data_IF_616747213268
#
_entry.id   IF_616747213268
#
_cell.length_a   1.000
_cell.length_b   1.000
_cell.length_c   1.000
_cell.angle_alpha   90.00
_cell.angle_beta   90.00
_cell.angle_gamma   90.00
#
_symmetry.space_group_name_H-M   'P 1'
#
loop_
_entity.id
_entity.type
_entity.pdbx_description
1 polymer ?
#
# COMPACT_ATOMS: atom_id res chain seq x y z
N UNK A 1 1.14 5.73 -18.78
CA UNK A 1 2.72 5.99 -18.72
C UNK A 1 3.37 4.99 -17.48
N UNK A 2 4.33 4.16 -17.50
CA UNK A 2 4.75 3.46 -16.48
C UNK A 2 6.48 3.73 -16.15
N UNK A 3 6.96 3.62 -15.08
CA UNK A 3 8.37 3.66 -14.43
C UNK A 3 8.64 2.70 -13.70
N UNK A 4 9.88 2.31 -13.43
CA UNK A 4 10.55 1.19 -13.40
C UNK A 4 11.83 1.42 -12.50
N UNK A 5 12.08 1.67 -11.01
CA UNK A 5 13.45 1.63 -10.47
C UNK A 5 13.44 -0.24 -9.46
N UNK A 6 14.38 -0.35 -9.00
CA UNK A 6 14.54 -2.01 -8.63
C UNK A 6 13.67 -2.02 -7.32
N UNK A 7 13.73 -0.77 -6.69
CA UNK A 7 13.29 -0.85 -5.32
C UNK A 7 11.37 -0.09 -5.19
N UNK A 8 11.22 0.27 -6.86
CA UNK A 8 9.99 1.47 -6.71
C UNK A 8 9.68 1.32 -8.17
N UNK A 9 8.24 0.48 -8.18
CA UNK A 9 7.79 0.54 -9.87
C UNK A 9 6.20 1.32 -9.59
N UNK A 10 5.87 1.94 -10.70
CA UNK A 10 4.50 2.44 -10.86
C UNK A 10 4.17 2.85 -12.06
N UNK A 11 2.81 3.09 -11.94
CA UNK A 11 1.76 3.46 -13.58
C UNK A 11 1.00 3.85 -13.18
N UNK A 12 0.82 4.63 -14.37
CA UNK A 12 -0.60 5.95 -14.47
C UNK A 12 -0.76 6.23 -15.70
N UNK A 13 -2.05 7.11 -15.54
CA UNK A 13 -1.96 7.68 -17.33
C UNK A 13 -1.66 8.69 -17.60
N UNK A 14 -1.19 9.62 -16.57
CA UNK A 14 -0.66 10.73 -16.63
C UNK A 14 0.51 11.35 -15.46
N UNK A 15 1.63 11.07 -15.66
CA UNK A 15 3.19 11.69 -15.07
C UNK A 15 3.73 12.44 -15.70
N UNK A 16 3.88 13.52 -14.50
CA UNK A 16 4.53 14.97 -15.00
C UNK A 16 5.78 14.80 -13.48
N UNK A 17 6.77 14.98 -14.36
CA UNK A 17 7.68 15.24 -13.12
C UNK A 17 8.68 17.09 -13.13
N UNK A 18 8.68 17.37 -12.55
CA UNK A 18 9.33 18.44 -12.34
C UNK A 18 10.06 19.04 -11.53
N UNK A 19 11.52 19.70 -12.12
CA UNK A 19 12.80 19.74 -11.54
C UNK A 19 12.54 20.58 -10.90
N UNK A 20 12.35 21.71 -11.74
CA UNK A 20 12.01 22.94 -10.35
C UNK A 20 11.53 23.15 -8.73
N UNK A 21 10.37 22.21 -8.76
CA UNK A 21 9.98 22.08 -7.25
C UNK A 21 10.20 20.20 -6.88
N UNK A 22 10.92 19.92 -7.84
CA UNK A 22 11.15 18.53 -7.30
C UNK A 22 10.68 17.46 -6.77
N UNK A 23 9.14 17.48 -7.67
CA UNK A 23 8.09 16.51 -7.41
C UNK A 23 7.90 15.70 -8.85
N UNK A 24 7.72 14.75 -8.41
CA UNK A 24 6.94 13.80 -9.56
C UNK A 24 5.18 13.49 -8.90
N UNK A 25 4.78 13.90 -10.68
CA UNK A 25 2.83 13.96 -9.50
C UNK A 25 2.30 12.94 -10.76
N UNK A 26 1.90 11.70 -10.22
CA UNK A 26 0.97 10.83 -10.68
C UNK A 26 -0.60 10.67 -10.80
N UNK A 27 -1.06 10.99 -11.92
CA UNK A 27 -3.24 11.28 -12.32
C UNK A 27 -3.30 10.06 -12.92
N UNK A 28 -4.96 9.98 -12.62
CA UNK A 28 -5.64 8.94 -13.15
C UNK A 28 -5.57 7.65 -13.32
N UNK A 29 -6.00 7.03 -11.77
CA UNK A 29 -4.94 5.00 -11.67
C UNK A 29 -4.08 5.00 -11.38
N UNK A 30 -2.91 6.48 -10.84
CA UNK A 30 -1.50 5.83 -10.19
C UNK A 30 -2.18 4.74 -9.11
N UNK A 31 -0.67 3.77 -9.46
CA UNK A 31 -0.26 2.93 -8.80
C UNK A 31 1.19 2.45 -8.63
N UNK A 32 1.56 2.44 -7.07
CA UNK A 32 3.00 2.42 -7.07
C UNK A 32 2.80 0.56 -6.61
N UNK A 33 4.41 0.13 -6.75
CA UNK A 33 4.69 -0.57 -6.11
C UNK A 33 6.16 -0.91 -5.37
N UNK A 34 6.56 -1.55 -4.13
CA UNK A 34 7.33 -1.57 -3.64
C UNK A 34 7.29 -2.98 -3.10
N UNK A 35 8.59 -3.46 -3.24
CA UNK A 35 8.89 -5.10 -3.31
C UNK A 35 7.08 -5.91 -3.93
N UNK A 36 6.10 -6.81 -2.81
CA UNK A 36 5.71 -7.04 -2.89
C UNK A 36 3.95 -5.81 -2.72
N UNK A 37 3.95 -4.80 -2.02
CA UNK A 37 2.95 -4.40 -1.72
C UNK A 37 2.97 -3.27 -2.70
N UNK A 38 1.52 -2.96 -2.89
CA UNK A 38 0.69 -1.85 -3.15
C UNK A 38 0.34 -0.54 -3.05
N UNK A 39 0.93 0.46 -3.84
CA UNK A 39 0.48 1.93 -3.07
C UNK A 39 -0.74 2.28 -4.27
N UNK A 40 -2.12 2.37 -4.01
CA UNK A 40 -3.21 3.32 -5.05
C UNK A 40 -3.45 4.64 -4.34
N UNK A 41 -4.30 5.61 -5.12
CA UNK A 41 -5.32 6.36 -4.64
C UNK A 41 -5.66 7.51 -6.19
N UNK A 42 -6.20 8.82 -5.92
CA UNK A 42 -6.61 9.28 -6.94
C UNK A 42 -5.29 10.06 -7.54
N UNK A 43 -5.16 10.35 -6.77
CA UNK A 43 -3.11 11.13 -7.13
C UNK A 43 -2.10 10.84 -5.99
N UNK A 44 -1.21 10.48 -6.10
CA UNK A 44 0.23 10.50 -6.32
C UNK A 44 1.39 11.64 -6.36
N UNK A 45 1.71 11.59 -5.28
CA UNK A 45 3.19 12.74 -5.47
C UNK A 45 4.28 12.57 -4.76
N UNK A 46 4.98 12.30 -5.38
CA UNK A 46 6.68 11.88 -4.88
C UNK A 46 7.08 13.13 -4.93
N UNK A 47 7.89 13.56 -3.53
CA UNK A 47 8.89 14.79 -3.23
C UNK A 47 10.03 13.99 -3.14
N UNK A 48 10.96 14.62 -4.09
CA UNK A 48 12.29 14.47 -4.34
C UNK A 48 13.46 15.43 -3.29
N UNK A 49 14.17 14.97 -2.52
CA UNK A 49 15.35 15.73 -1.99
C UNK A 49 16.70 15.38 -2.61
N UNK A 50 17.38 15.99 -3.32
CA UNK A 50 19.03 15.70 -4.20
C UNK A 50 18.15 14.83 -5.19
N UNK A 51 17.45 14.72 -5.75
CA UNK A 51 17.39 13.38 -6.88
C UNK A 51 16.49 12.19 -5.96
N UNK A 52 16.43 11.79 -5.12
CA UNK A 52 16.09 10.76 -4.39
C UNK A 52 14.45 10.80 -3.50
N UNK A 53 13.95 9.90 -4.01
CA UNK A 53 12.70 10.05 -2.99
C UNK A 53 12.66 10.39 -1.57
N UNK A 54 11.84 11.23 -0.93
CA UNK A 54 11.90 11.68 -0.06
C UNK A 54 10.52 11.65 1.01
N UNK A 55 9.57 11.97 -0.29
CA UNK A 55 7.76 11.99 0.64
C UNK A 55 7.07 11.38 -0.52
N UNK A 56 5.96 10.55 -0.16
CA UNK A 56 4.99 9.87 -0.71
C UNK A 56 3.86 10.89 -0.17
N UNK A 57 2.84 10.90 -1.00
CA UNK A 57 1.62 11.79 -0.75
C UNK A 57 0.31 11.04 -1.80
N UNK A 58 -0.41 10.19 -0.72
CA UNK A 58 -1.11 9.87 -1.73
C UNK A 58 -2.87 10.23 -0.96
N UNK A 59 -3.03 10.77 -2.37
CA UNK A 59 -4.83 11.37 -1.73
C UNK A 59 -5.88 11.29 -2.76
N UNK A 60 -6.99 11.19 -1.74
CA UNK A 60 -8.03 10.45 -2.12
C UNK A 60 -8.26 8.93 -2.41
N UNK A 61 -8.76 8.00 -1.41
CA UNK A 61 -9.25 6.62 -1.74
C UNK A 61 -7.93 6.32 -1.88
N UNK A 62 -7.06 6.65 -0.78
CA UNK A 62 -5.87 5.96 -0.30
C UNK A 62 -5.56 4.48 -0.31
N UNK A 63 -4.98 3.67 -0.28
CA UNK A 63 -4.79 2.44 -0.34
C UNK A 63 -3.33 1.39 -0.31
N UNK A 64 -3.30 1.02 0.81
CA UNK A 64 -1.97 0.01 0.90
C UNK A 64 -2.93 -1.82 0.76
N UNK A 65 -2.32 -2.20 -0.32
CA UNK A 65 -2.71 -3.99 0.05
C UNK A 65 -1.10 -4.24 -0.24
N UNK A 66 -1.00 -5.19 0.61
CA UNK A 66 0.47 -6.39 0.84
C UNK A 66 0.01 -7.65 0.89
N UNK A 67 0.77 -8.06 0.51
CA UNK A 67 0.46 -9.76 -0.26
C UNK A 67 0.58 -11.05 1.34
N UNK A 68 -0.17 -11.18 1.98
CA UNK A 68 -0.39 -11.66 2.92
C UNK A 68 0.01 -13.34 3.06
N UNK A 69 -0.48 -14.04 2.12
CA UNK A 69 0.04 -15.15 1.16
C UNK A 69 -0.42 -15.29 -0.37
N UNK A 70 -0.59 -16.74 -0.38
CA UNK A 70 -0.78 -16.64 -2.09
C UNK A 70 -2.44 -16.07 -2.54
N UNK A 71 -3.10 -16.15 -1.53
CA UNK A 71 -4.60 -16.10 -1.84
C UNK A 71 -5.05 -14.79 -1.09
N UNK A 72 -4.69 -14.38 -0.14
CA UNK A 72 -5.07 -13.34 0.75
C UNK A 72 -4.03 -11.98 1.05
N UNK A 73 -4.70 -10.91 1.28
CA UNK A 73 -4.31 -9.58 0.97
C UNK A 73 -4.22 -8.94 2.12
N UNK A 74 -3.32 -8.34 3.06
CA UNK A 74 -3.49 -7.60 4.04
C UNK A 74 -3.83 -5.60 3.40
N UNK A 75 -4.74 -5.38 3.64
CA UNK A 75 -5.17 -4.13 3.57
C UNK A 75 -5.35 -3.22 4.07
N UNK A 76 -4.87 -1.80 4.41
CA UNK A 76 -4.97 -0.54 4.82
C UNK A 76 -5.69 0.76 3.78
N UNK A 77 -6.55 1.44 3.94
CA UNK A 77 -6.99 2.29 3.41
C UNK A 77 -7.59 3.32 4.34
N UNK A 78 -7.56 4.71 3.97
CA UNK A 78 -7.91 5.66 4.44
C UNK A 78 -8.58 7.09 3.32
N UNK A 79 -8.36 8.11 3.75
CA UNK A 79 -8.67 9.71 3.19
C UNK A 79 -7.11 9.65 2.07
N UNK A 80 -6.37 10.12 3.16
CA UNK A 80 -4.92 10.34 2.54
C UNK A 80 -3.78 9.28 3.27
N UNK A 81 -2.73 8.80 2.44
CA UNK A 81 -1.43 8.54 3.23
C UNK A 81 -0.81 9.27 2.76
N UNK A 82 0.45 9.74 4.32
CA UNK A 82 2.00 9.79 4.00
C UNK A 82 2.98 8.80 4.23
N UNK A 83 3.62 8.58 3.06
CA UNK A 83 4.60 7.87 3.30
C UNK A 83 6.20 8.49 3.41
N UNK A 84 7.24 7.90 3.85
CA UNK A 84 8.31 8.90 4.48
C UNK A 84 9.59 7.20 4.17
N UNK A 85 10.39 8.05 3.25
CA UNK A 85 11.77 7.57 2.72
C UNK A 85 12.66 7.54 3.71
N UNK A 86 13.83 6.24 3.78
CA UNK A 86 14.54 6.25 4.73
C UNK A 86 15.69 5.19 3.43
N UNK A 87 16.56 5.98 3.49
CA UNK A 87 17.68 5.42 2.61
C UNK A 87 17.46 5.07 0.79
N UNK A 88 16.53 5.69 0.22
CA UNK A 88 15.86 5.53 -0.91
C UNK A 88 14.46 4.41 -1.24
N UNK A 89 14.62 3.85 0.60
CA UNK A 89 13.28 2.78 0.34
C UNK A 89 11.80 3.17 1.54
N UNK A 90 10.72 2.68 1.11
CA UNK A 90 10.14 3.06 1.78
C UNK A 90 9.48 2.83 2.98
N UNK A 91 9.71 3.34 4.54
CA UNK A 91 10.13 2.99 5.66
C UNK A 91 8.91 3.10 6.41
N UNK A 92 8.11 4.18 6.18
CA UNK A 92 6.62 3.91 7.04
C UNK A 92 5.76 4.65 6.07
N UNK A 93 4.76 4.72 6.50
CA UNK A 93 3.29 5.18 6.18
C UNK A 93 1.94 5.94 6.95
N UNK A 94 1.70 7.23 7.22
CA UNK A 94 0.65 7.13 8.15
C UNK A 94 -0.49 7.87 7.24
N UNK A 95 -1.76 6.74 7.92
CA UNK A 95 -2.51 6.62 7.17
C UNK A 95 -4.02 7.30 7.51
N UNK A 96 -4.41 8.03 6.96
CA UNK A 96 -5.53 9.02 8.30
C UNK A 96 -7.06 9.69 7.23
N UNK A 97 -7.76 9.93 8.16
CA UNK A 97 -9.44 10.21 7.77
C UNK A 97 -10.03 8.38 7.11
N UNK A 98 -10.90 8.57 7.88
CA UNK A 98 -11.49 6.98 8.17
C UNK A 98 -11.16 5.89 7.85
N UNK A 99 -9.88 5.95 8.70
CA UNK A 99 -8.36 5.01 8.41
C UNK A 99 -9.20 3.52 8.53
N UNK A 100 -9.21 2.26 7.73
CA UNK A 100 -9.47 0.92 7.91
C UNK A 100 -8.17 0.13 7.41
N UNK A 101 -8.68 -0.90 8.20
CA UNK A 101 -7.34 -2.28 8.38
C UNK A 101 -7.90 -3.57 7.43
N UNK A 102 -7.61 -4.21 6.98
CA UNK A 102 -8.25 -5.52 7.25
C UNK A 102 -6.67 -6.32 7.02
N UNK A 103 -6.58 -7.30 8.22
CA UNK A 103 -5.36 -8.35 8.46
C UNK A 103 -6.16 -10.18 7.99
N UNK A 104 -5.05 -10.77 7.99
CA UNK A 104 -5.37 -12.18 7.97
C UNK A 104 -4.38 -12.33 9.37
N UNK A 105 -5.27 -12.91 10.23
CA UNK A 105 -4.42 -13.90 11.44
C UNK A 105 -3.97 -14.85 11.28
N UNK A 106 -3.12 -15.35 11.35
CA UNK A 106 -2.27 -16.82 11.45
C UNK A 106 -1.67 -17.27 12.56
N UNK A 107 -1.93 -18.63 12.66
CA UNK A 107 -1.44 -19.37 13.74
C UNK A 107 0.15 -20.28 13.24
N UNK A 108 0.47 -20.89 13.65
CA UNK A 108 1.65 -21.58 13.18
C UNK A 108 0.85 -23.30 13.66
N UNK A 109 0.02 -24.41 13.12
CA UNK A 109 -0.65 -25.44 13.84
C UNK A 109 0.68 -26.34 12.22
N UNK A 110 1.27 -27.09 13.17
CA UNK A 110 2.41 -28.48 12.89
C UNK A 110 3.18 -27.79 11.75
N UNK A 111 3.91 -26.82 12.32
CA UNK A 111 4.79 -26.52 11.07
C UNK A 111 4.07 -25.47 10.26
N UNK A 112 3.28 -25.11 9.61
CA UNK A 112 2.76 -24.75 8.79
C UNK A 112 1.94 -23.40 9.22
N UNK A 113 2.18 -22.29 8.77
CA UNK A 113 1.03 -20.74 8.79
C UNK A 113 0.00 -20.82 8.56
N UNK A 114 -1.06 -21.25 9.18
CA UNK A 114 -2.52 -21.50 8.78
C UNK A 114 -3.61 -20.02 9.37
N UNK A 115 -3.80 -19.18 8.16
CA UNK A 115 -4.88 -18.55 8.30
C UNK A 115 -6.50 -18.68 9.01
N UNK A 116 -6.25 -18.37 10.21
CA UNK A 116 -7.49 -18.60 11.24
C UNK A 116 -9.00 -17.43 11.18
N UNK A 117 -8.39 -16.29 11.36
CA UNK A 117 -9.32 -15.20 11.38
C UNK A 117 -9.17 -14.13 10.14
N UNK A 118 -9.77 -13.34 10.34
CA UNK A 118 -9.64 -11.80 9.91
C UNK A 118 -9.94 -10.57 10.63
N UNK A 119 -9.28 -10.00 11.03
CA UNK A 119 -8.60 -8.59 12.27
C UNK A 119 -9.41 -7.18 11.37
N UNK A 120 -10.45 -6.98 11.66
CA UNK A 120 -10.86 -5.88 11.08
C UNK A 120 -10.85 -4.25 11.75
N UNK A 121 -10.19 -3.35 11.47
CA UNK A 121 -10.04 -2.37 12.32
C UNK A 121 -10.02 -0.88 12.23
N UNK A 122 -10.96 -0.41 12.23
CA UNK A 122 -11.37 1.10 12.30
C UNK A 122 -10.92 2.31 13.11
N UNK A 123 -10.35 3.13 12.54
CA UNK A 123 -9.26 4.17 13.44
C UNK A 123 -9.68 5.65 12.64
N UNK A 124 -8.66 6.54 13.96
CA UNK A 124 -8.75 7.88 12.95
C UNK A 124 -7.76 8.33 11.69
N UNK A 125 -6.51 7.26 12.70
CA UNK A 125 -5.17 7.47 12.02
C UNK A 125 -4.44 5.59 12.31
N UNK A 126 -3.91 5.19 11.27
CA UNK A 126 -3.13 3.86 10.85
C UNK A 126 -1.76 4.52 10.76
N UNK A 127 -0.59 4.15 11.53
CA UNK A 127 0.64 3.94 11.11
C UNK A 127 1.45 2.58 10.94
N UNK A 128 1.91 2.19 9.40
CA UNK A 128 2.74 1.36 9.04
C UNK A 128 3.91 1.36 8.66
N UNK A 129 4.61 0.65 9.52
CA UNK A 129 6.09 0.80 9.48
C UNK A 129 7.05 -0.50 8.61
N UNK A 130 7.82 -0.51 7.48
CA UNK A 130 8.14 -1.36 6.51
C UNK A 130 9.71 -2.00 7.39
N UNK A 131 10.11 -2.89 6.92
CA UNK A 131 11.25 -3.27 7.35
C UNK A 131 11.44 -4.23 6.31
N UNK A 132 12.80 -3.81 5.46
CA UNK A 132 13.28 -4.64 4.01
C UNK A 132 11.85 -4.36 2.91
N UNK A 133 11.19 -3.24 2.94
CA UNK A 133 10.18 -3.12 1.77
C UNK A 133 9.29 -4.12 2.05
N UNK A 134 8.89 -4.57 3.18
CA UNK A 134 7.80 -5.22 3.17
C UNK A 134 7.23 -4.40 4.79
N UNK A 135 5.46 -4.65 4.83
CA UNK A 135 4.98 -4.28 6.54
C UNK A 135 5.30 -5.18 7.05
N UNK A 136 5.53 -4.32 8.54
CA UNK A 136 6.50 -5.01 9.45
C UNK A 136 5.79 -4.87 11.19
N UNK A 137 5.16 -3.41 11.09
CA UNK A 137 4.44 -3.09 12.00
C UNK A 137 3.12 -2.46 11.82
N UNK A 138 1.72 -2.41 12.21
CA UNK A 138 0.58 -1.83 11.84
C UNK A 138 -0.27 -1.20 12.96
N UNK A 139 0.06 -0.04 13.32
CA UNK A 139 0.13 0.34 14.74
C UNK A 139 -1.31 1.35 14.47
N UNK A 140 -2.49 0.96 15.41
CA UNK A 140 -3.96 2.12 15.14
C UNK A 140 -3.67 3.10 16.00
N UNK A 141 -4.04 4.19 15.46
CA UNK A 141 -3.68 5.31 16.25
C UNK A 141 -5.19 6.21 16.43
N UNK A 142 -5.62 6.45 17.57
CA UNK A 142 -6.85 6.47 18.30
C UNK A 142 -8.51 6.44 17.89
N UNK A 143 -8.83 5.76 19.00
CA UNK A 143 -10.07 5.33 18.84
C UNK A 143 -10.47 4.58 17.90
N UNK A 144 -9.48 2.91 18.09
CA UNK A 144 -9.62 1.85 17.63
C UNK A 144 -10.92 0.84 17.99
N UNK A 145 -11.51 0.47 16.85
CA UNK A 145 -12.99 -0.41 16.70
C UNK A 145 -12.13 -1.68 15.82
N UNK A 146 -11.86 -2.35 16.95
CA UNK A 146 -11.49 -3.57 16.05
C UNK A 146 -12.71 -4.93 16.20
N UNK A 147 -12.26 -5.98 15.23
CA UNK A 147 -13.41 -6.69 15.24
C UNK A 147 -12.56 -8.30 14.36
N UNK A 148 -12.18 -9.29 15.33
CA UNK A 148 -11.85 -10.51 14.82
C UNK A 148 -12.82 -11.59 14.22
N UNK A 149 -12.89 -11.90 13.35
CA UNK A 149 -14.12 -12.46 12.74
C UNK A 149 -12.73 -13.66 12.33
N UNK A 150 -13.56 -15.23 13.12
CA UNK A 150 -13.54 -16.78 12.40
C UNK A 150 -13.36 -16.74 10.57
N UNK A 151 -12.32 -17.04 9.87
CA UNK A 151 -12.20 -16.93 8.28
C UNK A 151 -13.46 -17.53 7.99
N UNK A 152 -14.15 -18.41 8.51
CA UNK A 152 -15.36 -19.16 8.01
C UNK A 152 -16.98 -18.76 8.20
N UNK A 153 -16.61 -17.78 9.20
CA UNK A 153 -18.08 -16.68 9.34
C UNK A 153 -17.81 -15.48 9.25
N UNK A 154 -16.02 -14.88 8.46
CA UNK A 154 -16.12 -13.57 8.06
C UNK A 154 -16.78 -13.20 6.61
N UNK A 155 -17.70 -11.76 6.47
CA UNK A 155 -18.59 -11.55 5.68
C UNK A 155 -17.48 -11.06 4.59
N UNK A 156 -17.93 -11.19 3.08
CA UNK A 156 -16.96 -10.87 2.17
C UNK A 156 -16.28 -9.88 1.92
N UNK A 157 -16.35 -8.83 2.53
CA UNK A 157 -16.35 -7.54 2.31
C UNK A 157 -15.58 -6.86 3.87
N UNK A 158 -15.38 -7.80 4.38
CA UNK A 158 -14.43 -8.03 5.33
C UNK A 158 -13.02 -8.80 4.84
N UNK A 159 -13.38 -9.70 4.23
CA UNK A 159 -12.49 -10.40 3.71
C UNK A 159 -11.41 -9.24 2.33
N UNK A 160 -12.25 -8.62 1.77
CA UNK A 160 -11.57 -8.04 0.38
C UNK A 160 -12.51 -6.35 0.71
N UNK A 161 -12.12 -5.46 0.73
CA UNK A 161 -12.70 -4.15 0.86
C UNK A 161 -12.91 -3.75 -0.56
N UNK A 162 -13.97 -3.11 -0.16
CA UNK A 162 -14.70 -1.95 -2.05
C UNK A 162 -13.37 -1.19 -2.27
N UNK A 163 -12.77 -1.58 -3.28
CA UNK A 163 -11.93 -0.60 -3.95
C UNK A 163 -10.55 -1.43 -3.93
N UNK A 164 -10.75 -2.46 -3.56
CA UNK A 164 -9.51 -3.15 -3.43
C UNK A 164 -8.77 -3.52 -4.79
N UNK A 165 -7.57 -3.45 -5.34
CA UNK A 165 -7.67 -3.99 -6.33
C UNK A 165 -6.28 -4.11 -6.31
N UNK A 166 -6.04 -5.54 -6.72
CA UNK A 166 -4.22 -5.46 -6.56
C UNK A 166 -4.03 -5.95 -7.65
N UNK A 167 -3.55 -5.01 -8.70
CA UNK A 167 -3.33 -4.29 -10.17
C UNK A 167 -1.65 -5.41 -10.59
N UNK A 168 -1.49 -6.12 -10.10
CA UNK A 168 -0.12 -6.83 -10.32
C UNK A 168 -0.30 -6.80 -11.95
N UNK A 169 -0.64 -7.43 -12.42
CA UNK A 169 -0.37 -7.61 -13.94
C UNK A 169 0.18 -6.31 -14.76
N UNK A 170 -0.20 -4.92 -14.33
CA UNK A 170 0.18 -3.63 -14.88
C UNK A 170 1.75 -3.32 -14.25
N UNK A 171 2.15 -4.14 -13.49
CA UNK A 171 3.56 -3.97 -12.69
C UNK A 171 4.18 -3.97 -13.43
N UNK A 172 4.92 -2.94 -13.75
CA UNK A 172 6.34 -3.27 -14.60
C UNK A 172 7.37 -3.84 -14.13
N UNK A 173 7.77 -5.14 -14.38
CA UNK A 173 9.02 -6.24 -13.93
C UNK A 173 10.85 -5.93 -14.27
N UNK A 174 10.55 -5.08 -15.93
CA UNK A 174 11.81 -4.32 -15.78
C UNK A 174 11.90 -3.19 -16.64
N UNK A 175 12.94 -2.42 -16.77
CA UNK A 175 13.26 -1.48 -17.80
C UNK A 175 12.79 -1.52 -19.34
N UNK A 176 12.32 -2.61 -19.72
CA UNK A 176 11.71 -2.95 -20.84
C UNK A 176 9.96 -2.58 -21.02
N UNK A 177 9.44 -3.07 -19.73
CA UNK A 177 8.55 -2.80 -19.40
C UNK A 177 7.32 -1.67 -19.55
N UNK A 178 8.63 -0.43 -19.33
CA UNK A 178 8.13 0.93 -19.48
C UNK A 178 7.62 1.59 -21.10
N UNK A 179 8.25 0.44 -22.15
CA UNK A 179 7.79 0.65 -23.51
C UNK A 179 6.59 -0.04 -23.71
N UNK A 180 6.07 -1.41 -23.02
CA UNK A 180 4.99 -2.21 -23.63
C UNK A 180 3.71 -1.14 -23.49
N UNK A 181 2.62 -1.89 -24.48
CA UNK A 181 1.68 -0.84 -25.10
C UNK A 181 0.65 -0.94 -23.94
#
# INVERSE_FOLDING_TARGET
MRFFKNDLQGVCDTLIYSDADSLIRMYHRPALWSNTDQITGDHIRIELRNGQAHRLFVENDAFLMSMADSVHFDQVTGTTMTGYFHDNALHKLDTEGNARTVYFAREKKEGKEVVFGVNRADCSRIQVTMSDGKVSTVTFLERPDAVLYPLAKAPPEELHMKGAEYRVAERPVDRADIFRE
#
